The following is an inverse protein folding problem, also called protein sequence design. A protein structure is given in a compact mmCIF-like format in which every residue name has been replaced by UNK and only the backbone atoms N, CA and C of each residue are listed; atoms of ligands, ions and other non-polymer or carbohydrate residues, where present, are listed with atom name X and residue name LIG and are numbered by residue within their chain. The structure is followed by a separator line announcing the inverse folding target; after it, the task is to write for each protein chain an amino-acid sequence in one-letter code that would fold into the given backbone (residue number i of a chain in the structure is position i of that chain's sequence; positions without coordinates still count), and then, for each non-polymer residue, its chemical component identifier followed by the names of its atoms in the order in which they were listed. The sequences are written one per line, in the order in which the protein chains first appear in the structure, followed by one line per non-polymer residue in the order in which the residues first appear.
data_IF_477766870938
#
_entry.id   IF_477766870938
#
_cell.length_a   1.000
_cell.length_b   1.000
_cell.length_c   1.000
_cell.angle_alpha   90.00
_cell.angle_beta   90.00
_cell.angle_gamma   90.00
#
_symmetry.space_group_name_H-M   'P 1'
#
loop_
_entity.id
_entity.type
_entity.pdbx_description
1 polymer ?
#
# COMPACT_ATOMS: atom_id res chain seq x y z
N UNK A 1 -30.28 4.36 24.72
CA UNK A 1 -29.85 4.27 23.65
C UNK A 1 -28.88 4.62 23.17
N UNK A 2 -28.09 3.82 23.07
CA UNK A 2 -26.52 3.98 22.15
C UNK A 2 -26.68 3.18 21.29
N UNK A 3 -26.94 2.96 20.17
CA UNK A 3 -27.09 1.36 19.05
C UNK A 3 -26.17 1.95 18.35
N UNK A 4 -24.53 1.52 18.78
CA UNK A 4 -23.16 1.81 17.92
C UNK A 4 -23.28 1.27 16.91
N UNK A 5 -23.61 2.71 15.39
CA UNK A 5 -23.39 2.51 14.00
C UNK A 5 -21.89 1.89 13.96
N UNK A 6 -21.92 0.98 14.33
CA UNK A 6 -20.45 -0.03 13.79
C UNK A 6 -20.64 -0.29 11.89
N UNK A 7 -21.63 0.71 11.31
CA UNK A 7 -22.26 0.13 9.85
C UNK A 7 -21.41 0.29 8.85
N UNK A 8 -20.62 -0.77 8.21
CA UNK A 8 -20.24 -0.92 7.04
C UNK A 8 -19.02 -0.58 6.38
N UNK A 9 -18.09 -0.37 7.28
CA UNK A 9 -16.55 -0.62 6.40
C UNK A 9 -16.12 -1.69 5.12
N UNK A 10 -17.21 -2.36 4.71
CA UNK A 10 -17.32 -3.72 3.36
C UNK A 10 -18.50 -3.35 2.95
N UNK A 11 -18.46 -1.88 1.88
CA UNK A 11 -19.51 -1.82 0.75
C UNK A 11 -18.58 -3.24 0.03
N UNK A 12 -19.65 -4.23 0.49
CA UNK A 12 -19.31 -5.28 -0.97
C UNK A 12 -19.55 -5.12 -2.28
N UNK A 13 -20.11 -4.22 -2.63
CA UNK A 13 -20.81 -3.69 -4.07
C UNK A 13 -18.99 -3.31 -4.52
N UNK A 14 -18.74 -4.04 -5.91
CA UNK A 14 -17.27 -3.85 -6.41
C UNK A 14 -16.16 -4.51 -6.37
N UNK A 15 -15.87 -5.27 -5.10
CA UNK A 15 -14.14 -6.09 -5.37
C UNK A 15 -14.62 -6.89 -5.84
N UNK A 16 -13.72 -7.31 -7.16
CA UNK A 16 -13.88 -8.35 -7.93
C UNK A 16 -12.84 -9.34 -7.10
N UNK A 17 -12.85 -10.67 -7.06
CA UNK A 17 -12.24 -11.68 -6.47
C UNK A 17 -10.64 -11.67 -6.95
N UNK A 18 -10.16 -12.21 -6.14
CA UNK A 18 -8.62 -12.72 -6.80
C UNK A 18 -8.45 -13.25 -8.23
N UNK A 19 -9.03 -14.78 -8.57
CA UNK A 19 -9.04 -14.93 -9.82
C UNK A 19 -9.27 -13.97 -11.01
N UNK A 20 -10.51 -13.00 -10.72
CA UNK A 20 -10.58 -12.26 -11.68
C UNK A 20 -9.67 -11.06 -11.91
N UNK A 21 -9.41 -10.88 -11.02
CA UNK A 21 -7.58 -9.71 -10.42
C UNK A 21 -6.37 -10.33 -11.50
N UNK A 22 -6.56 -11.69 -10.99
CA UNK A 22 -5.22 -12.27 -11.97
C UNK A 22 -5.65 -12.44 -13.33
N UNK A 23 -6.60 -12.07 -13.75
CA UNK A 23 -6.93 -12.60 -15.40
C UNK A 23 -6.87 -11.22 -15.92
N UNK A 24 -7.00 -9.92 -15.21
CA UNK A 24 -6.74 -8.96 -15.33
C UNK A 24 -5.05 -8.57 -15.75
N UNK A 25 -4.75 -9.01 -14.58
CA UNK A 25 -3.51 -9.38 -14.80
C UNK A 25 -2.65 -9.89 -16.03
N UNK A 26 -3.00 -10.74 -16.63
CA UNK A 26 -2.62 -11.82 -17.40
C UNK A 26 -2.85 -10.78 -18.72
N UNK A 27 -4.35 -10.21 -18.90
CA UNK A 27 -4.36 -9.42 -20.48
C UNK A 27 -3.11 -7.81 -20.22
N UNK A 28 -3.31 -7.36 -18.99
CA UNK A 28 -1.88 -5.98 -18.83
C UNK A 28 -0.79 -7.20 -19.31
N UNK A 29 -0.47 -7.93 -19.21
CA UNK A 29 0.94 -8.99 -19.73
C UNK A 29 0.32 -9.10 -21.34
N UNK A 30 -0.63 -8.97 -21.39
CA UNK A 30 -0.80 -9.50 -22.99
C UNK A 30 -0.92 -8.37 -23.45
N UNK A 31 -0.78 -6.96 -23.34
CA UNK A 31 -0.76 -5.48 -23.98
C UNK A 31 -1.84 -5.28 -24.45
N UNK A 32 -3.11 -6.01 -23.69
CA UNK A 32 -4.62 -5.27 -23.93
C UNK A 32 -4.68 -3.91 -23.49
N UNK A 33 -4.91 -2.88 -24.31
CA UNK A 33 -4.70 -1.60 -23.98
C UNK A 33 -6.34 -1.25 -22.73
N UNK A 34 -6.91 -1.73 -22.91
CA UNK A 34 -8.00 -1.68 -22.04
C UNK A 34 -7.49 -2.47 -20.45
N UNK A 35 -6.86 -3.04 -20.36
CA UNK A 35 -6.74 -3.73 -19.08
C UNK A 35 -6.06 -3.15 -18.06
N UNK A 36 -4.82 -1.89 -18.14
CA UNK A 36 -4.48 -1.31 -17.04
C UNK A 36 -5.91 -0.40 -16.54
N UNK A 37 -6.62 0.34 -17.47
CA UNK A 37 -7.29 0.92 -16.91
C UNK A 37 -8.29 0.00 -16.02
N UNK A 38 -8.94 -1.30 -16.12
CA UNK A 38 -9.77 -2.49 -15.71
C UNK A 38 -9.28 -2.77 -14.34
N UNK A 39 -7.62 -2.60 -14.07
CA UNK A 39 -7.48 -3.10 -13.04
C UNK A 39 -7.05 -1.91 -11.95
N UNK A 40 -6.42 -0.99 -12.83
CA UNK A 40 -6.72 0.29 -12.06
C UNK A 40 -8.00 0.45 -11.21
N UNK A 41 -9.13 0.79 -12.12
CA UNK A 41 -10.49 0.64 -11.32
C UNK A 41 -10.83 -0.21 -10.23
N UNK A 42 -9.76 -1.49 -10.37
CA UNK A 42 -10.42 -2.61 -9.02
C UNK A 42 -8.94 -2.91 -8.06
N UNK A 43 -8.09 -2.30 -8.28
CA UNK A 43 -6.97 -2.35 -7.59
C UNK A 43 -6.87 -0.73 -6.53
N UNK A 44 -7.43 0.36 -6.93
CA UNK A 44 -7.21 1.24 -6.05
C UNK A 44 -8.01 1.89 -5.21
N UNK A 45 -8.90 1.57 -5.10
CA UNK A 45 -10.04 1.23 -3.89
C UNK A 45 -9.44 0.52 -2.88
N UNK A 46 -8.75 -0.59 -3.27
CA UNK A 46 -8.14 -1.67 -2.11
C UNK A 46 -7.19 -0.89 -1.68
N UNK A 47 -5.87 -0.13 -2.45
CA UNK A 47 -4.56 0.39 -2.09
C UNK A 47 -5.37 1.75 -1.13
N UNK A 48 -6.50 2.65 -1.46
CA UNK A 48 -7.16 3.58 -0.33
C UNK A 48 -7.36 3.33 0.54
N UNK A 49 -8.06 1.94 0.96
CA UNK A 49 -8.41 1.50 2.15
C UNK A 49 -7.46 0.39 3.03
N UNK A 50 -6.15 0.35 2.06
CA UNK A 50 -5.02 -0.20 2.78
C UNK A 50 -4.11 1.21 3.79
N UNK A 51 -4.17 2.46 2.63
CA UNK A 51 -3.29 3.65 3.54
C UNK A 51 -4.51 4.17 4.17
N UNK A 52 -5.87 4.23 3.91
CA UNK A 52 -6.38 5.11 5.19
C UNK A 52 -6.26 4.17 6.31
N UNK A 53 -5.84 2.94 6.39
CA UNK A 53 -5.69 2.00 7.79
C UNK A 53 -4.25 2.74 8.19
N UNK A 54 -3.46 3.01 7.80
CA UNK A 54 -1.91 3.40 7.95
C UNK A 54 -1.96 5.11 8.67
N UNK A 55 -2.63 5.54 8.13
CA UNK A 55 -2.92 7.19 8.73
C UNK A 55 -3.89 7.17 9.65
N UNK A 56 -4.85 6.17 9.47
CA UNK A 56 -5.57 6.36 10.94
C UNK A 56 -4.97 5.12 12.40
N UNK A 57 -3.64 5.02 12.23
CA UNK A 57 -2.70 4.54 12.98
C UNK A 57 -1.68 5.59 13.15
N UNK A 58 -1.67 6.56 12.36
CA UNK A 58 -0.53 7.47 12.50
C UNK A 58 0.99 7.57 11.94
N UNK A 59 0.65 6.56 11.00
CA UNK A 59 1.89 6.15 10.07
C UNK A 59 2.81 7.33 9.23
N UNK A 60 1.06 7.45 8.63
CA UNK A 60 1.38 8.76 7.27
C UNK A 60 0.33 9.65 7.63
N UNK A 61 0.53 10.79 6.83
CA UNK A 61 -0.53 11.74 6.59
C UNK A 61 -1.55 11.73 6.23
N UNK A 62 -3.42 11.75 6.46
CA UNK A 62 -4.01 11.83 5.24
C UNK A 62 -4.15 12.42 4.11
N UNK A 63 -3.09 13.56 3.88
CA UNK A 63 -2.91 14.05 2.52
C UNK A 63 -1.53 13.52 1.62
N UNK A 64 -1.44 12.07 2.19
CA UNK A 64 -0.56 11.36 1.41
C UNK A 64 -0.74 10.40 0.59
N UNK A 65 -2.02 9.93 0.67
CA UNK A 65 -2.34 8.56 0.62
C UNK A 65 -2.90 8.65 -1.19
N UNK A 66 -3.37 9.68 -1.98
CA UNK A 66 -3.16 9.88 -3.18
C UNK A 66 -1.78 9.45 -3.99
N UNK A 67 -0.54 9.83 -3.29
CA UNK A 67 0.42 9.80 -4.00
C UNK A 67 0.82 8.82 -3.49
N UNK A 68 0.35 7.76 -2.61
CA UNK A 68 1.04 6.25 -2.26
C UNK A 68 0.13 5.88 -3.04
N UNK A 69 -0.82 5.97 -3.10
CA UNK A 69 -1.76 4.97 -4.10
C UNK A 69 -1.16 4.90 -5.51
N UNK A 70 -0.67 6.19 -6.15
CA UNK A 70 -0.17 6.07 -7.39
C UNK A 70 0.82 5.98 -7.43
N UNK A 71 2.02 5.84 -6.74
CA UNK A 71 3.42 5.13 -6.50
C UNK A 71 2.92 3.73 -6.45
N UNK A 72 2.66 3.12 -5.39
CA UNK A 72 2.04 1.54 -4.98
C UNK A 72 1.56 0.91 -6.73
N UNK A 73 0.39 1.47 -7.50
CA UNK A 73 -0.10 1.27 -8.63
C UNK A 73 1.05 1.39 -9.86
N UNK A 74 1.89 2.43 -9.66
CA UNK A 74 3.25 2.43 -10.53
C UNK A 74 4.20 0.88 -10.28
N UNK A 75 3.95 0.53 -8.90
CA UNK A 75 5.63 -0.47 -8.13
C UNK A 75 4.53 -1.69 -9.33
N UNK A 76 2.75 -2.03 -9.32
CA UNK A 76 2.40 -2.99 -9.35
C UNK A 76 2.48 -3.30 -11.12
N UNK A 77 2.56 -2.16 -12.15
CA UNK A 77 3.32 -2.35 -13.64
C UNK A 77 4.74 -2.20 -13.45
N UNK A 78 5.23 -2.31 -13.26
CA UNK A 78 6.74 -2.11 -12.94
C UNK A 78 7.27 -3.60 -12.48
N UNK A 79 6.44 -4.02 -11.15
CA UNK A 79 6.46 -5.61 -11.32
C UNK A 79 5.87 -6.50 -11.91
N UNK A 80 4.64 -5.79 -12.87
CA UNK A 80 3.84 -7.28 -13.28
C UNK A 80 4.31 -8.97 -14.04
N UNK A 81 5.39 -8.15 -14.52
CA UNK A 81 6.54 -9.68 -15.50
C UNK A 81 7.02 -10.39 -14.45
N UNK A 82 7.49 -10.29 -13.22
CA UNK A 82 7.50 -11.28 -12.20
C UNK A 82 6.46 -11.94 -11.26
N UNK A 83 5.38 -11.30 -11.38
CA UNK A 83 3.81 -11.50 -10.63
C UNK A 83 4.04 -13.52 -11.11
N UNK A 84 4.20 -14.44 -9.94
CA UNK A 84 3.90 -15.31 -9.60
C UNK A 84 2.00 -15.82 -9.74
N UNK A 85 1.95 -16.51 -10.80
CA UNK A 85 0.39 -16.44 -10.60
C UNK A 85 -0.39 -17.88 -9.30
N UNK A 86 0.88 -18.55 -8.83
CA UNK A 86 0.38 -19.29 -7.39
C UNK A 86 0.49 -18.12 -6.60
N UNK A 87 0.78 -16.93 -6.42
CA UNK A 87 0.70 -16.12 -5.41
C UNK A 87 -0.63 -15.50 -5.29
N UNK A 88 -1.61 -15.31 -4.57
CA UNK A 88 -3.03 -14.51 -4.55
C UNK A 88 -2.53 -13.22 -4.70
N UNK A 89 -3.25 -12.28 -5.95
CA UNK A 89 -3.06 -11.37 -6.37
C UNK A 89 -2.82 -10.36 -5.33
N UNK A 90 -3.97 -10.17 -4.33
CA UNK A 90 -4.25 -9.37 -3.36
C UNK A 90 -2.96 -9.47 -2.32
N UNK A 91 -2.79 -10.61 -2.02
CA UNK A 91 -1.53 -10.49 -1.03
C UNK A 91 -0.35 -10.08 -1.73
N UNK A 92 -0.14 -9.93 -2.86
CA UNK A 92 0.78 -9.93 -3.86
C UNK A 92 1.26 -7.73 -3.65
N UNK A 93 -0.54 -7.48 -3.90
CA UNK A 93 -0.75 -6.35 -4.20
C UNK A 93 -0.27 -5.60 -2.47
N UNK A 94 -0.87 -6.36 -1.63
CA UNK A 94 -0.54 -5.51 -0.25
C UNK A 94 1.11 -5.57 0.16
N UNK A 95 1.98 -6.37 -0.31
CA UNK A 95 3.34 -6.51 -0.02
C UNK A 95 4.00 -5.23 -0.92
N UNK A 96 3.72 -5.23 -2.39
CA UNK A 96 3.95 -3.77 -2.53
C UNK A 96 3.22 -2.41 -2.37
N UNK A 97 2.25 -2.68 -1.40
CA UNK A 97 1.31 -1.45 -1.07
C UNK A 97 2.55 -1.37 0.42
N UNK A 98 2.72 -1.89 1.33
CA UNK A 98 4.18 -1.98 1.86
C UNK A 98 5.46 -1.65 2.10
N UNK A 99 5.97 -2.35 0.71
CA UNK A 99 7.11 -1.82 0.17
C UNK A 99 6.82 -0.08 -0.28
N UNK A 100 6.23 0.27 -0.92
CA UNK A 100 5.80 1.89 -1.26
C UNK A 100 5.77 1.85 -0.05
N UNK A 101 4.94 2.12 0.92
CA UNK A 101 5.08 2.52 2.55
C UNK A 101 6.26 2.32 3.31
N UNK A 102 7.18 1.72 3.36
CA UNK A 102 8.16 1.63 3.61
C UNK A 102 9.17 2.76 3.02
N UNK A 103 9.22 2.82 1.70
CA UNK A 103 10.43 3.88 1.07
C UNK A 103 9.83 4.87 1.04
N UNK A 104 8.66 5.28 1.53
CA UNK A 104 8.11 6.62 1.53
C UNK A 104 8.52 7.22 2.99
N UNK A 105 8.37 6.22 4.23
CA UNK A 105 9.00 6.49 5.93
C UNK A 105 10.16 6.88 5.91
N UNK A 106 10.66 7.83 6.26
CA UNK A 106 12.12 8.58 6.61
C UNK A 106 12.89 7.39 7.61
N UNK A 107 13.98 6.90 6.96
CA UNK A 107 14.75 6.05 7.36
C UNK A 107 15.13 6.71 9.05
N UNK A 108 14.06 5.65 9.46
CA UNK A 108 14.50 6.06 11.08
C UNK A 108 16.10 5.66 10.98
N UNK A 109 17.02 5.82 10.91
CA UNK A 109 18.50 6.33 11.45
C UNK A 109 18.59 6.51 12.40
N UNK A 110 18.44 5.46 13.57
CA UNK A 110 18.25 5.87 15.00
C UNK A 110 19.81 6.46 14.71
N UNK A 111 20.06 7.77 15.10
CA UNK A 111 21.10 8.40 15.36
C UNK A 111 21.85 7.65 16.63
N UNK A 112 22.93 6.76 17.11
CA UNK A 112 23.71 6.61 17.89
C UNK A 112 23.89 7.83 18.49
N UNK A 113 22.72 8.29 19.84
CA UNK A 113 23.06 9.14 21.07
C UNK A 113 24.70 8.86 20.95
N UNK A 114 25.91 9.35 20.66
CA UNK A 114 27.38 9.63 21.51
C UNK A 114 27.25 10.84 21.51
N UNK A 115 26.34 10.99 23.06
CA UNK A 115 27.09 11.87 24.00
C UNK A 115 27.38 11.29 24.95
N UNK A 116 29.02 11.18 24.76
CA UNK A 116 29.99 11.07 26.06
C UNK A 116 30.12 12.40 27.06
N UNK A 117 29.28 12.16 27.96
CA UNK A 117 29.83 13.25 28.82
C UNK A 117 31.62 13.37 29.00
N UNK A 118 31.98 14.08 28.36
CA UNK A 118 32.97 14.59 29.08
C UNK A 118 33.08 15.56 30.47
N UNK A 119 32.63 15.28 31.28
CA UNK A 119 32.28 15.91 32.55
C UNK A 119 33.95 16.06 32.98
N UNK A 120 34.89 17.60 32.52
CA UNK A 120 35.70 17.96 32.81
C UNK A 120 35.47 19.16 34.07
N UNK A 121 35.51 18.97 35.29
CA UNK A 121 35.26 19.56 36.54
C UNK A 121 36.78 19.55 37.60
N UNK A 122 37.56 19.95 37.66
CA UNK A 122 38.48 20.22 38.55
C UNK A 122 39.37 19.29 37.95
N UNK A 123 40.94 19.21 38.51
CA UNK A 123 41.89 19.78 39.38
C UNK A 123 42.81 20.71 38.35
#
# INVERSE_FOLDING_TARGET
MTEGYRGNCLCKVGRLGNERLCTLMVHVLNGDRGAVRRLSGNVTPLLVAFYEGQAQAGRIRHEDIQSLVREAFLAVLENATGYDAATPFRAWLLEIARTTLLGYLPSTSVTPLLTSPSIQWAI
#
